data_IF_310911077369
#
_entry.id   IF_310911077369
#
_cell.length_a   1.000
_cell.length_b   1.000
_cell.length_c   1.000
_cell.angle_alpha   90.00
_cell.angle_beta   90.00
_cell.angle_gamma   90.00
#
_symmetry.space_group_name_H-M   'P 1'
#
loop_
_entity.id
_entity.type
_entity.pdbx_description
1 polymer ?
#
# COMPACT_ATOMS: atom_id res chain seq x y z
N UNK A 1 2.67 0.83 -8.91
CA UNK A 1 3.60 1.56 -9.36
C UNK A 1 3.03 3.33 -9.11
N UNK A 2 3.61 4.28 -9.61
CA UNK A 2 2.85 5.61 -9.19
C UNK A 2 4.02 6.18 -10.67
N UNK A 3 3.38 7.20 -11.99
CA UNK A 3 3.12 8.04 -12.93
C UNK A 3 3.82 9.21 -11.69
N UNK A 4 5.35 9.38 -11.37
CA UNK A 4 5.85 10.13 -10.67
C UNK A 4 6.18 11.66 -11.51
N UNK A 5 5.88 11.60 -12.57
CA UNK A 5 6.73 12.80 -13.41
C UNK A 5 5.04 13.13 -13.96
N UNK A 6 4.05 13.10 -13.37
CA UNK A 6 2.58 13.57 -13.60
C UNK A 6 2.83 15.14 -13.07
N UNK A 7 2.51 15.90 -14.08
CA UNK A 7 1.91 17.46 -13.34
C UNK A 7 1.54 17.62 -12.19
N UNK A 8 0.97 16.66 -11.45
CA UNK A 8 0.08 16.99 -10.05
C UNK A 8 1.41 16.47 -8.58
N UNK A 9 2.26 16.00 -9.49
CA UNK A 9 3.02 15.64 -8.21
C UNK A 9 4.68 16.56 -8.57
N UNK A 10 4.48 17.76 -9.42
CA UNK A 10 5.60 18.50 -9.53
C UNK A 10 5.27 20.09 -9.10
N UNK A 11 6.18 20.81 -8.14
CA UNK A 11 6.09 21.81 -7.08
C UNK A 11 5.81 22.75 -8.57
N UNK A 12 5.38 23.99 -8.68
CA UNK A 12 5.89 25.56 -9.11
C UNK A 12 6.94 25.92 -9.49
N UNK A 13 7.98 24.98 -9.09
CA UNK A 13 9.63 25.06 -9.27
C UNK A 13 10.26 24.16 -10.49
N UNK A 14 9.23 23.13 -10.69
CA UNK A 14 9.60 21.44 -11.03
C UNK A 14 10.12 20.98 -10.31
N UNK A 15 9.75 20.79 -8.90
CA UNK A 15 10.68 19.91 -8.40
C UNK A 15 9.53 19.02 -7.63
N UNK A 16 9.95 17.56 -7.96
CA UNK A 16 9.06 16.08 -7.26
C UNK A 16 8.27 17.18 -6.06
N UNK A 17 7.24 16.38 -5.75
CA UNK A 17 6.94 16.55 -4.25
C UNK A 17 6.98 14.82 -3.77
N UNK A 18 7.00 14.06 -4.64
CA UNK A 18 7.69 12.81 -4.27
C UNK A 18 9.15 12.55 -3.86
N UNK A 19 9.34 12.46 -1.95
CA UNK A 19 10.31 12.07 -1.61
C UNK A 19 11.70 11.21 -1.72
N UNK A 20 10.17 10.16 -1.60
CA UNK A 20 11.01 8.03 -2.05
C UNK A 20 10.15 7.69 -2.55
N UNK A 21 10.72 6.85 -3.42
CA UNK A 21 10.21 5.83 -4.13
C UNK A 21 10.89 4.64 -3.66
N UNK A 22 10.36 3.86 -2.96
CA UNK A 22 10.91 1.74 -2.71
C UNK A 22 9.98 0.99 -3.67
N UNK A 23 10.74 0.62 -4.53
CA UNK A 23 10.11 -0.12 -5.65
C UNK A 23 10.62 -1.50 -4.81
N UNK A 24 9.38 -2.73 -4.29
CA UNK A 24 10.23 -3.58 -3.70
C UNK A 24 9.44 -5.08 -5.12
N UNK A 25 9.56 -4.16 -6.13
CA UNK A 25 9.33 -5.33 -7.65
C UNK A 25 10.80 -5.58 -8.14
N UNK A 26 11.68 -4.74 -8.17
CA UNK A 26 12.90 -5.04 -8.46
C UNK A 26 14.13 -5.90 -7.92
N UNK A 27 13.90 -6.63 -9.00
CA UNK A 27 14.74 -8.37 -8.21
C UNK A 27 16.52 -8.29 -8.04
N UNK A 28 17.36 -7.23 -8.68
CA UNK A 28 18.61 -6.82 -9.01
C UNK A 28 18.95 -5.53 -8.72
N UNK A 29 18.63 -4.89 -7.20
CA UNK A 29 18.63 -3.33 -6.86
C UNK A 29 20.16 -3.08 -6.57
N UNK A 30 20.48 -2.00 -7.14
CA UNK A 30 21.82 -1.24 -6.25
C UNK A 30 21.89 -0.84 -5.69
N UNK A 31 20.46 -0.25 -5.45
CA UNK A 31 20.14 0.96 -4.08
C UNK A 31 19.49 0.47 -3.15
N UNK A 32 19.38 -0.57 -2.03
CA UNK A 32 18.41 -0.78 -1.49
C UNK A 32 17.87 0.31 0.04
N UNK A 33 16.60 0.39 0.52
CA UNK A 33 16.48 1.11 1.15
C UNK A 33 17.16 0.31 2.72
N UNK A 34 17.88 1.79 3.66
CA UNK A 34 18.17 1.00 4.91
C UNK A 34 17.96 -0.11 5.74
N UNK A 35 18.20 -1.15 6.24
CA UNK A 35 17.28 -1.74 6.88
C UNK A 35 16.92 -3.34 5.98
N UNK A 36 16.49 -2.79 4.58
CA UNK A 36 15.85 -3.85 3.88
C UNK A 36 17.27 -4.27 2.86
N UNK A 37 16.94 -5.85 2.26
CA UNK A 37 17.75 -6.70 1.79
C UNK A 37 17.09 -6.69 0.17
N UNK A 38 16.17 -5.93 -0.28
CA UNK A 38 15.61 -5.90 -1.18
C UNK A 38 14.77 -4.89 -2.00
N UNK A 39 13.91 -4.71 -3.36
CA UNK A 39 13.86 -3.59 -3.99
C UNK A 39 14.90 -2.63 -4.08
N UNK A 40 14.34 -1.61 -4.79
CA UNK A 40 15.37 -0.37 -5.24
C UNK A 40 14.78 0.39 -4.94
N UNK A 41 15.57 1.72 -4.03
CA UNK A 41 14.81 3.38 -3.51
C UNK A 41 15.58 4.47 -4.31
N UNK A 42 14.88 5.39 -5.00
CA UNK A 42 15.29 6.38 -4.98
C UNK A 42 14.40 7.35 -4.10
N UNK A 43 15.09 8.61 -3.95
CA UNK A 43 15.24 10.12 -3.43
C UNK A 43 14.16 10.89 -4.27
N UNK A 44 14.10 12.38 -3.64
CA UNK A 44 13.85 13.16 -4.35
C UNK A 44 14.59 14.02 -5.28
N UNK A 45 16.70 13.54 -5.01
CA UNK A 45 17.36 14.52 -5.60
C UNK A 45 17.51 13.08 -6.83
N UNK A 46 17.32 11.93 -6.84
CA UNK A 46 17.68 11.05 -7.83
C UNK A 46 16.09 10.90 -8.74
N UNK A 47 15.33 11.66 -8.21
CA UNK A 47 14.01 11.55 -9.36
C UNK A 47 13.56 12.95 -10.12
N UNK A 48 14.25 14.12 -9.62
CA UNK A 48 14.75 15.29 -10.01
C UNK A 48 15.47 15.31 -11.37
N UNK A 49 17.04 14.56 -11.07
CA UNK A 49 18.13 14.30 -11.75
C UNK A 49 17.20 13.08 -13.10
N UNK A 50 16.28 12.62 -13.25
CA UNK A 50 15.86 11.97 -13.98
C UNK A 50 16.26 9.85 -14.14
N UNK A 51 17.12 9.89 -13.05
CA UNK A 51 18.03 8.93 -12.59
C UNK A 51 17.04 7.88 -12.04
N UNK A 52 15.90 7.79 -11.89
CA UNK A 52 15.06 6.73 -11.10
C UNK A 52 14.42 6.16 -12.51
N UNK A 53 14.01 5.02 -12.25
CA UNK A 53 13.80 4.13 -13.18
C UNK A 53 12.29 3.43 -13.05
N UNK A 54 12.02 3.91 -11.89
CA UNK A 54 10.46 2.95 -11.34
C UNK A 54 9.42 3.02 -12.53
N UNK A 55 8.51 2.59 -12.73
CA UNK A 55 7.08 2.60 -14.14
C UNK A 55 6.26 2.05 -13.07
N UNK A 56 4.43 3.59 -13.60
CA UNK A 56 3.67 2.73 -13.16
C UNK A 56 3.18 1.59 -14.43
N UNK A 57 2.67 0.80 -13.84
CA UNK A 57 2.79 -0.64 -14.87
C UNK A 57 1.53 -0.55 -15.21
N UNK A 58 1.57 -0.46 -16.97
CA UNK A 58 0.25 -0.28 -17.41
C UNK A 58 -0.74 -1.59 -16.82
N UNK A 59 -0.37 -2.53 -16.10
CA UNK A 59 -1.10 -3.36 -16.23
C UNK A 59 -2.57 -3.59 -14.85
N UNK A 60 -1.70 -2.49 -13.97
CA UNK A 60 -2.85 -1.70 -13.07
C UNK A 60 -3.45 -0.44 -13.64
N UNK A 61 -3.38 -0.16 -14.37
CA UNK A 61 -4.72 1.23 -14.90
C UNK A 61 -3.98 2.66 -14.14
N UNK A 62 -2.55 2.33 -14.10
CA UNK A 62 -2.53 3.92 -13.31
C UNK A 62 -3.09 3.86 -12.16
N UNK A 63 -3.60 2.69 -11.36
CA UNK A 63 -4.18 2.55 -9.68
C UNK A 63 -3.66 3.82 -8.67
N UNK A 64 -2.37 3.29 -8.77
CA UNK A 64 -1.08 3.83 -7.48
C UNK A 64 -0.94 5.58 -7.90
N UNK A 65 -1.23 5.58 -9.28
CA UNK A 65 -1.14 7.56 -9.21
C UNK A 65 -2.29 8.24 -9.10
N UNK A 66 -3.44 6.92 -9.54
CA UNK A 66 -4.89 7.53 -9.31
C UNK A 66 -4.98 7.82 -7.84
N UNK A 67 -4.75 6.88 -6.76
CA UNK A 67 -4.64 6.60 -5.76
C UNK A 67 -4.12 8.28 -5.25
N UNK A 68 -2.53 8.00 -5.58
CA UNK A 68 -1.82 9.34 -4.80
C UNK A 68 -2.47 10.79 -5.15
N UNK A 69 -3.36 10.81 -6.32
CA UNK A 69 -3.59 11.99 -6.94
C UNK A 69 -4.84 12.15 -5.52
N UNK A 70 -5.55 11.29 -5.43
CA UNK A 70 -6.87 11.66 -4.77
C UNK A 70 -6.16 12.33 -3.23
N UNK A 71 -4.90 11.95 -2.73
CA UNK A 71 -4.61 11.88 -1.30
C UNK A 71 -3.81 13.71 -1.73
N UNK A 72 -2.83 13.74 -2.86
CA UNK A 72 -2.31 14.74 -2.27
C UNK A 72 -1.92 15.39 -3.95
N UNK A 73 -2.49 15.53 -4.59
CA UNK A 73 -2.65 16.28 -6.62
C UNK A 73 -2.43 17.41 -5.80
N UNK A 74 -1.64 18.25 -6.23
CA UNK A 74 -1.75 19.91 -6.55
C UNK A 74 -2.39 20.24 -7.52
N UNK A 75 -3.37 19.77 -8.61
CA UNK A 75 -3.74 20.19 -9.55
C UNK A 75 -3.25 20.74 -10.76
N UNK A 76 -1.78 21.18 -10.62
CA UNK A 76 -1.00 21.51 -12.19
C UNK A 76 -1.45 21.18 -12.66
N UNK A 77 -1.75 19.92 -13.49
CA UNK A 77 -2.12 19.18 -14.45
C UNK A 77 -3.63 19.68 -15.12
N UNK A 78 -4.13 20.21 -14.93
CA UNK A 78 -5.68 20.90 -15.11
C UNK A 78 -5.93 22.32 -14.40
N UNK A 79 -5.15 23.00 -13.55
CA UNK A 79 -5.29 24.09 -13.03
C UNK A 79 -6.76 24.27 -11.73
N UNK A 80 -7.15 22.67 -11.65
CA UNK A 80 -7.47 22.34 -10.73
C UNK A 80 -7.83 20.82 -10.62
N UNK A 81 -9.24 20.19 -9.49
CA UNK A 81 -8.79 18.70 -9.22
C UNK A 81 -7.93 18.50 -7.97
N UNK A 82 -7.55 18.98 -6.76
CA UNK A 82 -6.80 19.24 -6.12
C UNK A 82 -6.93 18.01 -5.04
N UNK A 83 -6.33 17.04 -4.42
CA UNK A 83 -6.30 15.73 -3.62
C UNK A 83 -6.46 17.10 -2.20
N UNK A 84 -6.92 15.49 -1.27
CA UNK A 84 -6.96 15.81 0.18
C UNK A 84 -6.10 17.13 0.75
N UNK A 85 -5.11 16.80 0.78
CA UNK A 85 -3.69 17.56 1.01
C UNK A 85 -2.94 17.52 0.16
N UNK A 86 -3.14 18.99 -1.03
CA UNK A 86 -2.09 19.05 -2.16
C UNK A 86 -0.74 19.80 -1.60
N UNK A 87 -0.63 20.17 -0.22
CA UNK A 87 0.79 20.51 0.02
C UNK A 87 1.53 19.36 0.84
N UNK A 88 1.12 18.31 0.89
CA UNK A 88 1.89 16.70 1.29
C UNK A 88 2.56 16.53 0.30
N UNK A 89 3.85 16.45 1.00
CA UNK A 89 5.11 15.27 0.68
C UNK A 89 4.09 13.59 0.21
N UNK A 90 5.67 12.70 -0.78
CA UNK A 90 4.41 11.52 -0.84
C UNK A 90 5.81 10.63 -0.61
N UNK A 91 5.92 9.55 -0.08
CA UNK A 91 6.46 8.72 0.44
C UNK A 91 5.90 7.27 -0.31
N UNK A 92 6.38 6.93 -1.73
CA UNK A 92 5.73 5.87 -2.12
C UNK A 92 6.60 4.33 -2.36
N UNK A 93 5.45 3.50 -2.05
CA UNK A 93 6.39 1.82 -2.04
C UNK A 93 5.24 1.34 -3.21
N UNK A 94 6.22 0.75 -4.22
CA UNK A 94 5.71 -0.18 -5.46
C UNK A 94 5.49 -1.49 -4.54
N UNK A 95 4.59 -1.77 -3.86
CA UNK A 95 4.47 -3.43 -3.93
C UNK A 95 4.54 -4.95 -4.81
N UNK A 96 5.16 -5.66 -4.21
CA UNK A 96 5.55 -6.91 -5.35
C UNK A 96 4.06 -7.88 -4.87
N UNK A 97 3.11 -7.17 -5.30
CA UNK A 97 1.90 -8.93 -5.22
C UNK A 97 1.83 -10.02 -5.40
N UNK A 98 3.30 -10.71 -6.61
CA UNK A 98 3.70 -11.75 -6.92
C UNK A 98 4.73 -12.47 -5.16
N UNK A 99 4.79 -11.40 -4.51
CA UNK A 99 5.75 -11.94 -3.31
C UNK A 99 4.55 -13.19 -2.61
N UNK A 100 5.65 -14.32 -1.79
CA UNK A 100 4.57 -14.98 -1.73
C UNK A 100 5.00 -14.72 0.13
N UNK A 101 4.97 -14.20 0.69
CA UNK A 101 5.43 -13.07 2.01
C UNK A 101 4.65 -11.84 1.39
N UNK A 102 3.40 -11.40 1.01
CA UNK A 102 3.25 -9.91 0.49
C UNK A 102 2.39 -9.16 2.34
N UNK A 103 2.50 -9.96 2.60
CA UNK A 103 1.52 -8.72 4.28
C UNK A 103 3.12 -8.75 4.77
N UNK A 104 3.92 -9.61 4.87
CA UNK A 104 5.28 -9.06 5.78
C UNK A 104 6.00 -7.95 4.65
N UNK A 105 6.08 -8.02 3.36
CA UNK A 105 6.21 -7.13 2.84
C UNK A 105 5.35 -5.10 2.71
N UNK A 106 3.98 -5.63 3.21
CA UNK A 106 3.45 -4.88 3.29
C UNK A 106 3.97 -3.76 4.95
N UNK A 107 4.08 -4.85 5.97
CA UNK A 107 4.68 -4.55 6.51
C UNK A 107 6.28 -3.74 7.18
N UNK A 108 7.17 -4.24 6.39
CA UNK A 108 8.19 -3.61 5.96
C UNK A 108 7.84 -2.33 5.19
N UNK A 109 6.80 -2.43 4.23
CA UNK A 109 6.46 -1.02 3.62
C UNK A 109 6.20 0.43 4.76
N UNK A 110 4.85 -0.26 5.77
CA UNK A 110 5.26 0.84 6.50
C UNK A 110 6.05 0.86 7.66
N UNK A 111 6.91 -0.28 8.33
CA UNK A 111 8.27 0.54 9.04
C UNK A 111 8.88 1.48 7.72
N UNK A 112 9.14 1.64 6.58
CA UNK A 112 9.97 1.98 5.57
C UNK A 112 9.57 3.54 5.67
N UNK A 113 8.05 3.44 5.14
CA UNK A 113 7.67 5.19 5.41
C UNK A 113 7.79 5.45 6.56
N UNK A 114 7.57 4.95 7.74
CA UNK A 114 7.41 6.12 8.86
C UNK A 114 8.78 6.28 8.80
N UNK A 115 10.10 5.80 9.00
CA UNK A 115 11.61 5.33 9.29
C UNK A 115 11.79 6.86 8.57
N UNK A 116 11.27 7.13 7.08
CA UNK A 116 11.57 8.43 5.98
C UNK A 116 11.21 9.40 6.59
N UNK A 117 10.05 9.46 7.29
CA UNK A 117 9.31 10.84 7.88
C UNK A 117 9.22 10.70 9.20
N UNK A 118 9.86 9.86 9.74
CA UNK A 118 10.62 10.52 11.41
C UNK A 118 11.69 11.45 10.69
N UNK A 119 12.67 10.65 9.78
CA UNK A 119 13.72 11.39 9.18
C UNK A 119 13.93 12.75 8.93
N UNK A 120 12.21 13.26 8.50
CA UNK A 120 12.32 14.98 7.66
C UNK A 120 11.72 15.33 8.75
N UNK A 121 11.44 14.47 9.92
CA UNK A 121 10.45 15.38 11.29
C UNK A 121 9.29 15.68 11.35
N UNK A 122 8.76 14.55 10.27
CA UNK A 122 6.71 14.93 9.63
C UNK A 122 5.97 13.72 10.09
N UNK A 123 4.80 14.12 10.57
CA UNK A 123 4.01 13.59 10.96
C UNK A 123 3.55 12.73 9.51
N UNK A 124 2.84 11.34 9.34
CA UNK A 124 3.17 10.83 8.21
C UNK A 124 1.34 9.96 8.33
N UNK A 125 0.53 9.87 7.34
CA UNK A 125 -0.34 9.25 7.08
C UNK A 125 -0.05 8.12 5.96
N UNK A 126 -0.49 6.71 6.25
CA UNK A 126 -0.66 5.68 5.19
C UNK A 126 -1.46 5.22 4.72
N UNK A 127 -1.41 5.22 3.29
CA UNK A 127 -2.66 4.74 2.72
C UNK A 127 -2.30 3.40 2.16
N UNK A 128 -3.42 2.30 2.33
CA UNK A 128 -2.99 1.05 1.84
C UNK A 128 -4.31 0.50 1.35
N UNK A 129 -4.30 1.05 -0.44
CA UNK A 129 -5.01 0.90 -1.40
C UNK A 129 -5.38 -0.74 -2.00
N UNK A 130 -4.70 -1.69 -0.88
CA UNK A 130 -4.97 -2.82 -1.45
C UNK A 130 -4.72 -3.86 -0.94
N UNK A 131 -5.56 -5.00 -0.56
CA UNK A 131 -5.79 -6.03 0.48
C UNK A 131 -5.44 -7.73 -0.11
N UNK A 132 -6.33 -8.38 0.52
CA UNK A 132 -6.29 -9.76 0.51
C UNK A 132 -7.61 -10.31 1.26
N UNK A 133 -7.86 -11.00 1.15
CA UNK A 133 -9.17 -11.83 1.85
C UNK A 133 -8.75 -13.34 2.51
N UNK A 134 -7.56 -13.14 2.22
CA UNK A 134 -6.82 -14.40 3.34
C UNK A 134 -6.27 -13.73 4.67
N UNK A 135 -5.79 -15.05 5.38
CA UNK A 135 -5.73 -14.57 7.12
C UNK A 135 -6.88 -14.20 7.90
N UNK A 136 -7.02 -14.61 9.09
CA UNK A 136 -7.40 -14.69 10.52
C UNK A 136 -8.96 -13.21 10.54
N UNK A 137 -8.42 -11.79 9.64
CA UNK A 137 -9.36 -10.66 10.02
C UNK A 137 -9.29 -9.98 11.36
N UNK A 138 -8.97 -10.17 12.48
CA UNK A 138 -9.01 -10.15 13.82
C UNK A 138 -8.01 -8.79 14.17
N UNK A 139 -6.86 -9.10 13.07
CA UNK A 139 -5.67 -8.13 13.94
C UNK A 139 -4.43 -8.58 14.68
N UNK A 140 -4.80 -9.93 14.76
CA UNK A 140 -3.43 -11.01 15.67
C UNK A 140 -2.65 -11.57 14.55
N UNK A 141 -2.72 -11.30 13.35
CA UNK A 141 -1.50 -11.92 12.76
C UNK A 141 -0.57 -10.47 12.87
N UNK A 142 0.89 -12.15 12.63
CA UNK A 142 2.43 -11.29 13.01
C UNK A 142 2.47 -9.89 12.26
N UNK A 143 1.93 -9.90 11.08
CA UNK A 143 2.53 -8.43 10.01
C UNK A 143 1.26 -7.40 10.94
N UNK A 144 0.08 -8.01 11.06
CA UNK A 144 -1.03 -6.80 12.07
C UNK A 144 -0.36 -6.46 13.15
N UNK A 145 0.04 -7.10 14.03
CA UNK A 145 0.90 -6.66 15.33
C UNK A 145 1.89 -5.79 15.00
N UNK A 146 2.62 -5.77 13.83
CA UNK A 146 4.05 -5.12 13.63
C UNK A 146 3.26 -3.92 13.54
N UNK A 147 2.40 -3.90 12.61
CA UNK A 147 2.44 -2.68 11.52
C UNK A 147 1.37 -2.09 13.00
N UNK A 148 0.71 -2.05 14.13
CA UNK A 148 -0.30 -1.48 14.97
C UNK A 148 1.13 -1.32 16.00
N UNK A 149 1.86 -1.94 16.43
CA UNK A 149 3.52 -1.64 17.18
C UNK A 149 4.18 -0.27 16.64
N UNK A 150 4.03 -0.18 15.12
CA UNK A 150 4.85 0.58 14.53
C UNK A 150 4.22 1.74 14.70
N UNK A 151 2.77 1.65 14.40
CA UNK A 151 1.60 3.38 14.96
C UNK A 151 1.63 3.44 15.96
N UNK A 152 1.91 2.73 17.51
CA UNK A 152 1.40 3.27 18.50
C UNK A 152 2.81 3.93 18.51
N UNK A 153 4.13 3.34 18.18
CA UNK A 153 5.31 3.44 18.83
C UNK A 153 5.71 5.25 19.02
N UNK A 154 5.19 5.99 17.72
CA UNK A 154 5.30 7.67 18.22
C UNK A 154 4.01 8.25 17.72
N UNK A 155 3.90 9.38 18.48
CA UNK A 155 2.22 10.55 17.90
C UNK A 155 2.62 11.11 16.71
N UNK A 156 1.66 11.20 15.47
CA UNK A 156 1.62 12.15 14.42
C UNK A 156 1.74 10.72 13.13
N UNK A 157 1.28 9.79 14.05
CA UNK A 157 1.60 8.24 12.54
C UNK A 157 0.14 7.97 12.15
N UNK A 158 -0.41 7.62 11.26
CA UNK A 158 -2.17 6.97 11.11
C UNK A 158 -1.72 6.65 9.56
N UNK A 159 -2.46 4.95 9.60
CA UNK A 159 -2.70 4.42 8.53
C UNK A 159 -3.98 3.89 8.52
N UNK A 160 -4.36 3.96 7.15
CA UNK A 160 -6.06 3.67 6.85
C UNK A 160 -5.54 2.63 5.41
N UNK A 161 -6.52 1.86 5.79
CA UNK A 161 -6.80 0.49 4.66
C UNK A 161 -7.99 0.77 3.51
N UNK A 162 -8.03 0.16 2.55
CA UNK A 162 -9.07 -0.14 1.79
C UNK A 162 -9.64 -1.24 2.50
N UNK A 163 -11.36 -1.52 3.04
CA UNK A 163 -12.18 -2.48 3.21
C UNK A 163 -12.43 -3.77 1.89
N UNK A 164 -11.96 -3.32 0.85
CA UNK A 164 -12.53 -3.79 -0.69
C UNK A 164 -13.45 -3.91 -0.58
N UNK A 165 -13.63 -4.32 -2.10
CA UNK A 165 -14.27 -4.32 -3.55
C UNK A 165 -15.55 -5.42 -3.56
N UNK A 166 -15.44 -6.36 -2.99
CA UNK A 166 -16.01 -7.38 -2.83
C UNK A 166 -17.56 -7.29 -2.74
N UNK A 167 -18.20 -5.75 -2.02
CA UNK A 167 -19.69 -6.42 -1.21
C UNK A 167 -20.52 -6.53 -2.49
N UNK A 168 -20.79 -7.41 -3.78
CA UNK A 168 -21.47 -7.36 -4.95
C UNK A 168 -20.93 -8.90 -4.64
N UNK A 169 -20.63 -9.64 -4.00
CA UNK A 169 -20.73 -10.86 -3.70
C UNK A 169 -20.61 -11.36 -2.67
N UNK A 170 -20.95 -13.03 -2.48
CA UNK A 170 -21.15 -14.01 -1.38
C UNK A 170 -20.33 -13.19 0.01
N UNK A 171 -20.54 -13.39 1.33
CA UNK A 171 -19.85 -12.60 2.36
C UNK A 171 -19.08 -13.93 2.56
N UNK A 172 -17.77 -12.82 3.15
CA UNK A 172 -16.26 -13.72 3.18
C UNK A 172 -15.84 -13.97 4.76
N UNK A 173 -16.90 -13.25 5.69
CA UNK A 173 -16.98 -13.46 6.83
C UNK A 173 -17.95 -13.84 7.75
N UNK A 174 -17.91 -14.77 8.30
CA UNK A 174 -18.99 -15.11 9.40
C UNK A 174 -18.97 -14.89 10.70
N UNK A 175 -19.05 -14.17 11.65
CA UNK A 175 -18.93 -14.39 13.07
C UNK A 175 -20.01 -14.90 14.05
N UNK A 176 -19.62 -15.77 14.55
CA UNK A 176 -20.53 -16.29 15.85
C UNK A 176 -19.93 -16.08 16.91
N UNK A 177 -20.68 -15.24 17.70
CA UNK A 177 -20.42 -15.98 19.45
C UNK A 177 -20.82 -17.00 19.75
N UNK A 178 -19.96 -18.00 20.44
CA UNK A 178 -20.20 -19.44 20.66
C UNK A 178 -20.79 -19.26 22.32
N UNK A 179 -22.42 -19.53 22.35
CA UNK A 179 -22.59 -19.70 23.69
C UNK A 179 -23.11 -20.47 24.34
N UNK A 180 -22.89 -21.71 23.15
CA UNK A 180 -23.68 -23.05 23.23
C UNK A 180 -22.01 -23.92 22.80
N UNK A 181 -22.11 -25.24 23.36
CA UNK A 181 -21.15 -26.10 23.52
C UNK A 181 -20.96 -26.19 22.01
N UNK A 182 -22.18 -26.33 20.81
CA UNK A 182 -21.62 -26.67 19.38
C UNK A 182 -22.34 -25.36 18.60
N UNK A 183 -21.53 -25.24 17.84
CA UNK A 183 -22.19 -24.18 17.06
C UNK A 183 -21.56 -24.76 15.56
N UNK A 184 -22.86 -25.10 14.56
CA UNK A 184 -22.68 -25.21 12.94
C UNK A 184 -22.43 -23.97 12.30
N UNK A 185 -22.13 -24.02 11.13
CA UNK A 185 -21.99 -23.36 9.43
C UNK A 185 -21.95 -24.52 8.25
N UNK A 186 -23.08 -24.05 7.04
CA UNK A 186 -22.68 -24.46 6.27
C UNK A 186 -22.06 -23.77 5.30
N UNK A 187 -21.35 -24.14 4.78
CA UNK A 187 -20.54 -23.01 3.61
C UNK A 187 -20.45 -24.17 2.37
N UNK A 188 -20.95 -23.26 1.36
CA UNK A 188 -20.38 -23.81 -0.25
C UNK A 188 -19.62 -23.45 -1.09
N UNK A 189 -18.64 -24.78 -1.03
CA UNK A 189 -17.29 -23.35 -2.25
C UNK A 189 -18.25 -23.99 -3.71
N UNK A 190 -17.88 -22.31 -4.31
CA UNK A 190 -19.04 -22.13 -5.66
C UNK A 190 -17.38 -22.07 -6.77
N UNK A 191 -17.00 -23.23 -7.20
CA UNK A 191 -16.13 -23.27 -8.68
C UNK A 191 -16.26 -22.30 -9.54
N UNK A 192 -17.53 -21.84 -9.66
CA UNK A 192 -18.17 -20.83 -10.84
C UNK A 192 -17.19 -19.34 -10.35
N UNK A 193 -17.15 -19.02 -9.26
CA UNK A 193 -16.47 -17.61 -8.74
C UNK A 193 -14.83 -18.21 -9.08
N UNK A 194 -13.93 -17.70 -9.88
CA UNK A 194 -13.34 -17.19 -10.26
C UNK A 194 -13.20 -15.91 -10.13
N UNK A 195 -12.02 -15.88 -9.03
CA UNK A 195 -11.45 -14.30 -8.62
C UNK A 195 -10.40 -14.17 -9.65
N UNK A 196 -9.74 -13.64 -10.40
CA UNK A 196 -8.68 -14.24 -11.17
C UNK A 196 -7.08 -13.58 -9.87
N UNK A 197 -6.50 -14.72 -9.89
CA UNK A 197 -5.35 -14.47 -9.04
C UNK A 197 -5.44 -15.24 -7.91
N UNK A 198 -6.71 -15.90 -7.50
CA UNK A 198 -7.10 -16.81 -6.34
C UNK A 198 -7.28 -17.96 -7.13
N UNK A 199 -7.19 -19.03 -6.39
CA UNK A 199 -7.09 -20.75 -6.44
C UNK A 199 -7.82 -20.85 -5.55
N UNK A 200 -9.34 -21.18 -5.36
CA UNK A 200 -10.41 -21.68 -4.39
C UNK A 200 -9.38 -22.30 -3.08
N UNK A 201 -8.99 -22.25 -2.12
CA UNK A 201 -8.31 -22.38 -1.23
C UNK A 201 -8.91 -21.96 0.36
N UNK A 202 -9.64 -22.68 0.36
CA UNK A 202 -10.71 -23.00 1.71
C UNK A 202 -9.94 -23.08 3.34
N UNK A 203 -9.40 -22.33 3.82
CA UNK A 203 -8.80 -22.41 5.19
C UNK A 203 -10.02 -22.17 6.21
N UNK A 204 -10.12 -23.46 6.79
CA UNK A 204 -10.97 -23.83 7.89
C UNK A 204 -9.92 -22.99 9.32
N UNK A 205 -10.20 -21.92 10.25
CA UNK A 205 -9.51 -22.13 11.26
C UNK A 205 -10.40 -22.38 12.60
#
# INVERSE_FOLDING_TARGET
GIDFTHPDFIDSLGNTKVMYIWDQTIGSPTNTPANFSYGEEWDSTDINLGVCTHVDPSSYYGHGTNVSAMAASNGNATNSHYGAAPDANLIVVASNFNSANWLGTIADAVEYIYSKADSMGLPCVINISAGTYGGSHDGLDLDALRIDSLMKAKTGRALVCAAGNAGSHAAFHLGYDLSADTSFTWFEFNSSIVIPGYAPSGCVY
#
